data_IF_057055113642
#
_entry.id   IF_057055113642
#
_cell.length_a   1.000
_cell.length_b   1.000
_cell.length_c   1.000
_cell.angle_alpha   90.00
_cell.angle_beta   90.00
_cell.angle_gamma   90.00
#
_symmetry.space_group_name_H-M   'P 1'
#
loop_
_entity.id
_entity.type
_entity.pdbx_description
1 polymer ?
#
# COMPACT_ATOMS: atom_id res chain seq x y z
N UNK A 1 4.76 -0.84 4.07
CA UNK A 1 3.66 -0.20 3.75
C UNK A 1 2.82 -0.59 2.90
N UNK A 2 1.32 -0.56 3.47
CA UNK A 2 0.25 -0.76 2.41
C UNK A 2 -0.49 0.77 2.32
N UNK A 3 -0.51 1.01 0.57
CA UNK A 3 -1.54 2.37 0.09
C UNK A 3 -2.80 1.43 -0.15
N UNK A 4 -3.87 2.44 0.13
CA UNK A 4 -4.77 2.68 -0.50
C UNK A 4 -5.45 3.46 -0.82
N UNK A 5 -5.85 3.68 -2.24
CA UNK A 5 -6.19 5.16 -3.34
C UNK A 5 -7.30 5.83 -2.92
N UNK A 6 -7.34 7.20 -2.82
CA UNK A 6 -8.80 7.66 -2.51
C UNK A 6 -9.65 7.59 -3.89
N UNK A 7 -10.87 8.74 -4.57
CA UNK A 7 -11.61 8.64 -5.67
C UNK A 7 -12.79 8.00 -4.75
N UNK A 8 -13.51 8.10 -3.82
CA UNK A 8 -14.95 8.03 -3.35
C UNK A 8 -15.49 6.92 -3.83
N UNK A 9 -14.39 5.55 -3.84
CA UNK A 9 -14.88 4.24 -3.90
C UNK A 9 -15.18 3.80 -5.19
N UNK A 10 -15.10 4.85 -6.06
CA UNK A 10 -16.09 5.05 -7.29
C UNK A 10 -14.80 5.48 -8.53
N UNK A 11 -14.08 6.43 -8.70
CA UNK A 11 -12.81 6.52 -9.35
C UNK A 11 -11.36 6.09 -8.94
N UNK A 12 -10.67 6.77 -9.66
CA UNK A 12 -8.90 6.70 -9.59
C UNK A 12 -8.30 4.85 -9.71
N UNK A 13 -7.34 4.91 -9.79
CA UNK A 13 -6.41 3.52 -9.76
C UNK A 13 -5.21 3.53 -8.23
N UNK A 14 -4.74 2.45 -8.25
CA UNK A 14 -3.44 2.45 -7.84
C UNK A 14 -2.67 3.56 -8.52
N UNK A 15 -2.46 3.60 -9.91
CA UNK A 15 -1.79 4.23 -10.27
C UNK A 15 -1.43 5.85 -10.31
N UNK A 16 -2.80 6.59 -9.87
CA UNK A 16 -3.00 7.80 -9.87
C UNK A 16 -1.74 8.69 -8.71
N UNK A 17 -1.68 8.00 -7.44
CA UNK A 17 -0.94 9.14 -6.54
C UNK A 17 0.70 8.19 -6.14
N UNK A 18 0.78 6.78 -7.30
CA UNK A 18 1.98 6.24 -7.30
C UNK A 18 3.45 7.38 -7.35
N UNK A 19 3.52 8.53 -8.17
CA UNK A 19 4.70 8.60 -8.17
C UNK A 19 4.88 9.61 -7.05
N UNK A 20 3.95 10.10 -5.64
CA UNK A 20 3.75 10.50 -4.66
C UNK A 20 4.40 9.63 -3.51
N UNK A 21 4.21 8.48 -3.05
CA UNK A 21 4.54 7.54 -2.55
C UNK A 21 5.76 6.69 -3.10
N UNK A 22 6.39 7.06 -3.69
CA UNK A 22 7.91 5.88 -4.33
C UNK A 22 8.65 6.75 -3.51
N UNK A 23 8.98 7.42 -2.50
CA UNK A 23 9.41 7.98 -1.64
C UNK A 23 9.80 7.07 -0.47
N UNK A 24 8.96 6.06 -0.33
CA UNK A 24 8.65 5.74 1.19
C UNK A 24 9.06 4.13 0.63
N UNK A 25 9.55 4.00 -0.66
CA UNK A 25 10.14 2.52 -1.10
C UNK A 25 11.66 3.31 -1.32
N UNK A 26 12.10 4.26 -1.12
CA UNK A 26 13.46 4.80 -1.49
C UNK A 26 14.00 5.80 -0.56
N UNK A 27 13.38 5.76 0.67
CA UNK A 27 13.65 6.14 1.85
C UNK A 27 14.80 5.21 2.59
N UNK A 28 16.28 5.97 2.46
CA UNK A 28 17.46 5.04 2.51
C UNK A 28 18.33 5.34 3.98
N UNK A 29 17.28 4.95 4.85
CA UNK A 29 17.32 5.22 6.32
C UNK A 29 17.99 4.08 6.86
N UNK A 30 19.56 3.85 6.23
CA UNK A 30 20.61 3.23 6.69
C UNK A 30 21.64 3.78 6.62
N UNK A 31 22.17 4.96 7.39
CA UNK A 31 23.48 5.63 7.80
C UNK A 31 24.40 4.30 8.09
N UNK A 32 25.30 3.78 7.03
CA UNK A 32 26.47 3.47 7.24
C UNK A 32 27.12 3.56 5.62
N UNK A 33 27.98 4.11 5.40
CA UNK A 33 28.12 4.98 4.01
C UNK A 33 29.89 3.57 3.92
N UNK A 34 29.83 3.13 4.58
CA UNK A 34 31.29 2.33 4.97
C UNK A 34 31.52 1.07 4.40
N UNK A 35 30.17 0.20 4.29
CA UNK A 35 30.12 -1.13 3.73
C UNK A 35 29.73 -1.14 2.49
N UNK A 36 29.65 -0.36 1.45
CA UNK A 36 28.96 -0.70 0.06
C UNK A 36 28.00 -1.29 -0.33
N UNK A 37 26.88 -1.85 0.98
CA UNK A 37 26.00 -2.20 0.58
C UNK A 37 24.10 -1.57 0.48
N UNK A 38 23.76 -0.86 -0.41
CA UNK A 38 22.66 0.01 -0.34
C UNK A 38 21.66 -1.03 -0.56
N UNK A 39 21.13 -1.61 1.01
CA UNK A 39 19.71 -2.46 1.17
C UNK A 39 19.41 -1.67 2.43
N UNK A 40 18.52 -1.14 1.87
CA UNK A 40 17.15 -0.06 2.93
C UNK A 40 16.18 0.19 2.44
N UNK A 41 15.61 0.15 1.40
CA UNK A 41 14.28 0.53 1.29
C UNK A 41 12.97 -0.74 1.93
N UNK A 42 11.59 0.65 2.41
CA UNK A 42 10.90 -0.33 2.77
C UNK A 42 10.15 -0.77 1.96
N UNK A 43 9.38 -2.00 1.94
CA UNK A 43 8.64 -2.72 0.49
C UNK A 43 7.27 -1.78 0.93
N UNK A 44 6.83 -1.62 -0.19
CA UNK A 44 5.19 -0.73 -0.28
C UNK A 44 4.49 -1.36 -1.11
N UNK A 45 3.30 -1.79 -0.95
CA UNK A 45 2.14 -2.30 -1.42
C UNK A 45 1.31 -1.35 -1.72
N UNK A 46 1.03 -1.28 -3.04
CA UNK A 46 -0.04 -0.74 -3.30
C UNK A 46 -0.93 -1.13 -4.17
N UNK A 47 -2.33 -1.09 -3.58
CA UNK A 47 -3.34 -2.06 -3.74
C UNK A 47 -4.47 -2.04 -4.91
N UNK A 48 -4.89 -1.64 -6.08
CA UNK A 48 -6.25 -1.48 -6.60
C UNK A 48 -7.26 -2.35 -6.49
N UNK A 49 -8.07 -1.37 -5.38
CA UNK A 49 -9.42 -2.39 -4.56
C UNK A 49 -10.71 -2.36 -5.98
N UNK A 50 -11.26 -2.90 -6.11
CA UNK A 50 -12.46 -2.69 -6.50
C UNK A 50 -13.51 -2.14 -6.33
N UNK A 51 -14.35 -1.14 -7.11
CA UNK A 51 -14.23 0.12 -7.19
C UNK A 51 -16.23 -0.32 -7.20
N UNK A 52 -16.92 0.55 -7.05
CA UNK A 52 -18.65 0.90 -7.03
C UNK A 52 -19.06 1.54 -8.43
N UNK A 53 -19.73 1.50 -8.55
CA UNK A 53 -20.77 0.57 -8.37
C UNK A 53 -21.19 -0.68 -8.97
N UNK A 54 -19.88 -1.22 -9.52
CA UNK A 54 -20.03 -2.79 -10.43
C UNK A 54 -19.75 -3.80 -8.78
N UNK A 55 -18.89 -2.99 -7.75
CA UNK A 55 -18.61 -3.44 -6.68
C UNK A 55 -18.59 -2.75 -5.34
N UNK A 56 -20.24 -2.95 -4.85
CA UNK A 56 -20.14 -1.82 -3.71
C UNK A 56 -19.98 -2.54 -1.99
N UNK A 57 -20.29 -1.46 -1.13
CA UNK A 57 -19.47 -1.75 0.19
C UNK A 57 -20.13 -3.38 -0.16
N UNK A 58 -19.64 -4.40 0.94
CA UNK A 58 -18.21 -4.04 1.41
C UNK A 58 -17.08 -4.72 0.87
N UNK A 59 -17.29 -4.97 -0.84
CA UNK A 59 -15.88 -5.55 -1.59
C UNK A 59 -14.83 -5.05 -1.21
N UNK A 60 -14.78 -3.51 -1.10
CA UNK A 60 -13.46 -3.36 -1.03
C UNK A 60 -12.66 -3.34 0.29
N UNK A 61 -13.45 -3.27 1.28
CA UNK A 61 -12.81 -3.75 2.09
C UNK A 61 -12.70 -5.39 2.73
N UNK A 62 -13.40 -6.12 2.32
CA UNK A 62 -12.91 -7.55 1.89
C UNK A 62 -11.68 -7.72 1.75
N UNK A 63 -11.73 -7.07 0.47
CA UNK A 63 -10.14 -7.00 -0.98
C UNK A 63 -9.12 -6.49 -0.24
N UNK A 64 -9.02 -5.54 1.07
CA UNK A 64 -8.51 -4.96 1.67
C UNK A 64 -8.22 -6.47 2.80
N UNK A 65 -8.75 -7.17 3.34
CA UNK A 65 -8.47 -7.84 4.53
C UNK A 65 -7.84 -9.06 3.42
N UNK A 66 -8.42 -9.71 2.51
CA UNK A 66 -7.66 -10.52 1.86
C UNK A 66 -6.14 -10.34 1.54
N UNK A 67 -5.63 -8.81 0.55
CA UNK A 67 -4.69 -8.56 0.88
C UNK A 67 -3.86 -8.38 1.78
N UNK A 68 -3.89 -8.02 2.86
CA UNK A 68 -3.58 -8.07 4.00
C UNK A 68 -3.05 -9.48 4.45
N UNK A 69 -4.07 -10.47 4.24
CA UNK A 69 -3.86 -12.25 4.51
C UNK A 69 -2.77 -12.14 3.43
N UNK A 70 -2.54 -12.30 2.42
CA UNK A 70 -1.90 -12.72 1.29
C UNK A 70 -0.24 -12.06 1.56
N UNK A 71 -0.32 -10.79 1.78
CA UNK A 71 1.31 -9.75 2.44
C UNK A 71 1.39 -10.85 3.32
N UNK A 72 0.77 -10.87 4.34
CA UNK A 72 1.25 -11.90 5.49
C UNK A 72 2.09 -13.50 5.15
N UNK A 73 1.12 -14.13 4.55
CA UNK A 73 1.66 -15.73 3.81
C UNK A 73 2.93 -15.46 3.13
N UNK A 74 2.83 -14.65 2.12
CA UNK A 74 3.96 -14.62 0.70
C UNK A 74 5.29 -14.08 1.10
N UNK A 75 4.98 -13.20 2.35
CA UNK A 75 6.22 -12.10 2.82
C UNK A 75 6.82 -12.60 4.35
N UNK A 76 6.24 -13.71 4.56
CA UNK A 76 6.44 -13.76 6.17
C UNK A 76 6.18 -12.71 6.89
N UNK A 77 5.85 -11.66 6.78
CA UNK A 77 5.44 -10.41 7.52
C UNK A 77 4.40 -10.12 8.68
N UNK A 78 5.13 -10.66 9.48
CA UNK A 78 4.03 -10.69 10.91
C UNK A 78 3.43 -9.82 11.22
N UNK A 79 3.46 -8.19 11.03
CA UNK A 79 2.46 -7.28 11.01
C UNK A 79 3.04 -6.33 9.67
N UNK A 80 1.90 -5.60 9.52
CA UNK A 80 1.84 -4.36 8.75
C UNK A 80 2.63 -3.20 9.71
N UNK A 81 3.43 -2.71 9.00
CA UNK A 81 4.01 -1.68 10.40
C UNK A 81 3.22 -0.36 10.11
N UNK A 82 2.57 -0.04 9.07
CA UNK A 82 2.03 1.32 8.31
C UNK A 82 0.89 1.35 7.03
N UNK A 83 -0.40 1.27 7.59
CA UNK A 83 -1.04 1.71 6.50
C UNK A 83 -1.31 3.26 6.00
N UNK A 84 -1.74 3.16 5.18
CA UNK A 84 -1.38 4.78 4.46
C UNK A 84 -2.59 5.07 3.24
N UNK A 85 -3.59 5.58 3.01
CA UNK A 85 -4.64 6.04 2.32
C UNK A 85 -4.85 7.90 2.09
N UNK A 86 -5.60 8.19 1.21
CA UNK A 86 -6.28 9.59 0.91
C UNK A 86 -7.99 9.21 0.80
N UNK A 87 -8.61 10.40 1.09
CA UNK A 87 -9.91 10.27 1.34
C UNK A 87 -10.53 9.04 1.52
N UNK A 88 -11.19 8.29 0.98
CA UNK A 88 -11.77 7.34 0.42
C UNK A 88 -11.31 5.93 0.87
N UNK A 89 -9.79 6.19 0.13
CA UNK A 89 -8.93 5.00 0.97
C UNK A 89 -7.94 5.48 1.97
N UNK A 90 -8.17 6.33 2.82
CA UNK A 90 -8.06 6.56 4.09
C UNK A 90 -9.18 5.94 5.20
N UNK A 91 -10.05 5.90 4.30
CA UNK A 91 -10.98 5.38 5.21
C UNK A 91 -10.93 3.54 5.00
N UNK A 92 -10.83 3.51 4.47
CA UNK A 92 -10.22 1.85 4.18
C UNK A 92 -8.52 1.57 5.39
#
# INVERSE_FOLDING_TARGET
>A
VVYFHGGGFITCSKDLLRPYFLFLSRSRTSTNAAAGVYGGGRRVFNMNYPLSPEHPFPVALLSVFRCLRWIKSEFGIQRVVYFHGDSAGGNL
#
